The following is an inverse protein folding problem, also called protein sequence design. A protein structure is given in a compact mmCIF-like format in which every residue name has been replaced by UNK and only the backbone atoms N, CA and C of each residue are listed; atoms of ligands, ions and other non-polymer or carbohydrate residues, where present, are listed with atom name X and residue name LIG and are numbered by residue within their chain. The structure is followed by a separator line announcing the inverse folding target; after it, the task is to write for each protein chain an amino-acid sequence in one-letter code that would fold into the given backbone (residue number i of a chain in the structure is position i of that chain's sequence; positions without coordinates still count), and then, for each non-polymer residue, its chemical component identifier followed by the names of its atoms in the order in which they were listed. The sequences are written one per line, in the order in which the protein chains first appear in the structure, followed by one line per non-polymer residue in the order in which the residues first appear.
data_IF_687600346661
#
_entry.id   IF_687600346661
#
_cell.length_a   1.000
_cell.length_b   1.000
_cell.length_c   1.000
_cell.angle_alpha   90.00
_cell.angle_beta   90.00
_cell.angle_gamma   90.00
#
_symmetry.space_group_name_H-M   'P 1'
#
loop_
_entity.id
_entity.type
_entity.pdbx_description
1 polymer ?
#
# COMPACT_ATOMS: atom_id res chain seq x y z
N UNK A 1 -24.45 -3.42 -2.71
CA UNK A 1 -24.53 -2.91 -4.75
C UNK A 1 -23.34 -2.93 -5.08
N UNK A 2 -22.60 -2.21 -5.01
CA UNK A 2 -21.09 -2.13 -5.79
C UNK A 2 -20.02 -3.36 -5.96
N UNK A 3 -19.87 -4.31 -4.91
CA UNK A 3 -19.50 -5.65 -4.95
C UNK A 3 -20.25 -6.76 -5.83
N UNK A 4 -21.47 -6.96 -5.26
CA UNK A 4 -22.16 -7.94 -6.67
C UNK A 4 -21.95 -7.15 -7.84
N UNK A 5 -21.95 -6.48 -8.29
CA UNK A 5 -22.09 -5.97 -9.30
C UNK A 5 -20.73 -5.60 -10.16
N UNK A 6 -19.97 -5.88 -9.84
CA UNK A 6 -18.52 -6.54 -10.00
C UNK A 6 -18.26 -7.57 -10.17
N UNK A 7 -19.03 -8.43 -9.37
CA UNK A 7 -18.51 -9.53 -9.42
C UNK A 7 -19.29 -10.27 -10.34
N UNK A 8 -20.59 -9.44 -10.84
CA UNK A 8 -21.27 -10.18 -12.40
C UNK A 8 -20.60 -9.02 -13.50
N UNK A 9 -20.24 -8.51 -12.84
CA UNK A 9 -19.48 -7.75 -14.44
C UNK A 9 -18.29 -8.54 -15.14
N UNK A 10 -17.31 -9.29 -13.76
CA UNK A 10 -16.40 -9.89 -14.46
C UNK A 10 -16.95 -11.67 -14.50
N UNK A 11 -18.01 -12.36 -14.30
CA UNK A 11 -18.43 -13.10 -15.08
C UNK A 11 -19.14 -12.66 -16.26
N UNK A 12 -19.76 -12.34 -16.36
CA UNK A 12 -20.27 -11.71 -17.68
C UNK A 12 -18.62 -11.58 -19.16
N UNK A 13 -17.82 -10.79 -18.41
CA UNK A 13 -16.81 -10.45 -19.40
C UNK A 13 -15.58 -11.61 -19.55
N UNK A 14 -15.76 -13.10 -18.92
CA UNK A 14 -14.60 -13.98 -18.95
C UNK A 14 -14.66 -14.28 -19.63
N UNK A 15 -15.49 -14.36 -21.42
CA UNK A 15 -15.46 -15.16 -22.29
C UNK A 15 -14.59 -14.11 -23.64
N UNK A 16 -14.75 -12.94 -23.48
CA UNK A 16 -14.58 -12.13 -24.04
C UNK A 16 -12.91 -11.32 -23.75
N UNK A 17 -12.73 -11.11 -22.53
CA UNK A 17 -11.53 -10.55 -21.83
C UNK A 17 -11.66 -11.13 -20.50
N UNK A 18 -10.63 -12.38 -20.63
CA UNK A 18 -10.36 -13.26 -19.38
C UNK A 18 -9.32 -12.47 -18.66
N UNK A 19 -8.54 -11.70 -19.19
CA UNK A 19 -7.08 -11.37 -18.60
C UNK A 19 -8.03 -10.26 -17.14
N UNK A 20 -8.84 -9.21 -17.43
CA UNK A 20 -9.82 -8.80 -16.51
C UNK A 20 -10.38 -9.18 -15.69
N UNK A 21 -11.16 -10.45 -16.11
CA UNK A 21 -11.61 -11.42 -15.34
C UNK A 21 -11.40 -11.95 -14.48
N UNK A 22 -10.03 -12.42 -14.86
CA UNK A 22 -9.02 -13.17 -13.48
C UNK A 22 -8.19 -11.88 -12.71
N UNK A 23 -8.08 -10.88 -13.37
CA UNK A 23 -7.60 -9.78 -12.29
C UNK A 23 -8.58 -9.36 -11.39
N UNK A 24 -9.85 -8.99 -11.73
CA UNK A 24 -11.13 -8.85 -10.54
C UNK A 24 -11.30 -9.92 -9.81
N UNK A 25 -11.23 -11.27 -9.97
CA UNK A 25 -11.45 -12.44 -9.25
C UNK A 25 -10.08 -12.26 -7.95
N UNK A 26 -9.31 -12.32 -8.46
CA UNK A 26 -7.69 -12.13 -8.18
C UNK A 26 -7.73 -11.16 -6.77
N UNK A 27 -8.21 -9.97 -7.17
CA UNK A 27 -8.13 -8.99 -6.09
C UNK A 27 -9.50 -9.37 -5.14
N UNK A 28 -10.34 -9.67 -5.82
CA UNK A 28 -11.14 -9.98 -4.71
C UNK A 28 -10.96 -11.18 -3.84
N UNK A 29 -10.12 -11.89 -4.00
CA UNK A 29 -9.34 -13.34 -3.30
C UNK A 29 -8.50 -12.76 -2.25
N UNK A 30 -7.91 -12.00 -2.90
CA UNK A 30 -6.73 -11.61 -1.85
C UNK A 30 -7.69 -10.67 -0.86
N UNK A 31 -8.79 -9.81 -1.38
CA UNK A 31 -9.34 -8.96 0.00
C UNK A 31 -10.39 -10.06 0.62
N UNK A 32 -10.21 -11.03 0.37
CA UNK A 32 -11.30 -12.06 1.11
C UNK A 32 -10.23 -12.97 2.05
N UNK A 33 -8.64 -12.79 1.83
CA UNK A 33 -8.46 -13.40 2.80
C UNK A 33 -7.95 -12.22 4.06
N UNK A 34 -7.70 -10.78 3.76
CA UNK A 34 -7.45 -9.77 4.57
C UNK A 34 -8.77 -9.50 5.57
N UNK A 35 -10.15 -10.06 4.93
CA UNK A 35 -11.55 -9.41 5.42
C UNK A 35 -11.94 -11.01 6.36
N UNK A 36 -11.21 -12.15 6.68
CA UNK A 36 -11.63 -13.51 7.22
C UNK A 36 -11.33 -13.12 8.82
N UNK A 37 -12.08 -14.36 9.43
CA UNK A 37 -12.16 -13.83 11.08
C UNK A 37 -10.71 -14.24 11.62
N UNK A 38 -9.97 -14.49 10.81
CA UNK A 38 -8.17 -14.67 11.43
C UNK A 38 -7.81 -12.81 11.90
N UNK A 39 -7.69 -12.95 12.73
CA UNK A 39 -7.33 -11.34 13.42
C UNK A 39 -5.96 -11.28 13.22
N UNK A 40 -5.00 -11.34 11.63
CA UNK A 40 -3.84 -11.56 12.04
C UNK A 40 -3.72 -9.91 12.40
N UNK A 41 -2.65 -9.61 13.07
CA UNK A 41 -1.65 -8.48 13.37
C UNK A 41 -1.16 -7.68 12.77
N UNK A 42 -1.89 -6.22 12.56
CA UNK A 42 -1.77 -5.08 12.26
C UNK A 42 -1.54 -5.08 10.26
N UNK A 43 -2.63 -4.35 10.04
CA UNK A 43 -2.13 -3.49 8.79
C UNK A 43 -0.68 -3.08 8.29
N UNK A 44 -0.45 -5.05 7.53
CA UNK A 44 1.27 -4.37 7.06
C UNK A 44 0.15 -4.32 5.28
N UNK A 45 1.54 -3.36 4.44
CA UNK A 45 1.36 -3.06 3.63
C UNK A 45 1.39 -3.82 2.20
N UNK A 46 2.17 -5.51 3.06
CA UNK A 46 2.73 -6.30 2.34
C UNK A 46 1.29 -7.52 1.76
N UNK A 47 -0.21 -7.55 2.38
CA UNK A 47 -0.97 -7.85 2.16
C UNK A 47 -1.78 -7.22 0.75
N UNK A 48 -1.54 -6.03 0.28
CA UNK A 48 -2.24 -5.77 -0.82
C UNK A 48 -0.84 -5.24 -2.07
N UNK A 49 0.54 -5.92 -2.10
CA UNK A 49 1.00 -6.06 -3.06
C UNK A 49 0.08 -6.95 -3.88
N UNK A 50 0.02 -8.44 -3.47
CA UNK A 50 -0.57 -9.22 -4.21
C UNK A 50 -2.39 -8.92 -5.01
N UNK A 51 -3.19 -8.05 -4.30
CA UNK A 51 -4.23 -7.67 -4.75
C UNK A 51 -3.85 -6.19 -5.61
N UNK A 52 -2.84 -5.39 -5.52
CA UNK A 52 -2.52 -4.55 -6.93
C UNK A 52 -1.90 -5.07 -7.65
N UNK A 53 -1.30 -6.29 -8.14
CA UNK A 53 -0.96 -6.77 -9.15
C UNK A 53 -2.13 -7.38 -9.68
N UNK A 54 -3.07 -7.43 -9.03
CA UNK A 54 -4.24 -8.21 -9.88
C UNK A 54 -4.99 -6.97 -10.13
N UNK A 55 -5.08 -5.86 -9.79
CA UNK A 55 -5.07 -4.78 -10.53
C UNK A 55 -4.81 -3.84 -11.83
N UNK A 56 -3.37 -4.41 -11.74
CA UNK A 56 -2.73 -4.10 -13.03
C UNK A 56 -2.73 -5.39 -14.18
N UNK A 57 -2.80 -6.47 -13.65
CA UNK A 57 -3.74 -7.50 -14.74
C UNK A 57 -4.91 -7.65 -15.02
N UNK A 58 -6.05 -6.09 -14.48
CA UNK A 58 -6.87 -5.75 -14.86
C UNK A 58 -6.93 -4.98 -15.76
N UNK A 59 -6.23 -3.82 -15.75
CA UNK A 59 -5.47 -2.59 -16.25
C UNK A 59 -5.38 -2.06 -17.59
N UNK A 60 -4.06 -3.29 -17.23
CA UNK A 60 -2.78 -3.07 -18.59
C UNK A 60 -3.13 -3.61 -19.78
N UNK A 61 -4.21 -4.86 -19.57
CA UNK A 61 -4.66 -5.33 -21.04
C UNK A 61 -5.66 -4.45 -21.62
N UNK A 62 -6.63 -3.31 -21.14
CA UNK A 62 -7.64 -2.97 -21.13
C UNK A 62 -6.92 -1.65 -22.27
N UNK A 63 -6.10 -0.98 -21.34
CA UNK A 63 -4.94 0.24 -22.21
C UNK A 63 -4.61 -0.29 -23.17
N UNK A 64 -3.79 -1.24 -23.00
CA UNK A 64 -2.89 -1.59 -24.23
C UNK A 64 -3.75 -2.08 -25.40
N UNK A 65 -4.66 -2.55 -25.66
CA UNK A 65 -5.20 -3.36 -26.52
C UNK A 65 -5.23 -2.97 -27.83
N UNK A 66 -5.00 -3.40 -29.09
CA UNK A 66 -4.70 -2.96 -30.27
C UNK A 66 -6.23 -2.57 -31.10
N UNK A 67 -6.47 -1.61 -32.07
CA UNK A 67 -7.44 -1.15 -32.89
C UNK A 67 -8.46 -0.22 -31.52
N UNK A 68 -7.88 0.22 -30.08
CA UNK A 68 -8.83 0.35 -29.42
C UNK A 68 -9.05 2.15 -29.67
N UNK A 69 -10.15 2.64 -29.63
CA UNK A 69 -10.37 4.31 -29.98
C UNK A 69 -9.90 5.11 -29.01
N UNK A 70 -9.38 5.77 -29.10
CA UNK A 70 -8.24 7.15 -28.42
C UNK A 70 -6.46 6.48 -27.64
N UNK A 71 -5.96 5.61 -29.17
CA UNK A 71 -4.56 5.15 -28.41
C UNK A 71 -3.54 6.07 -27.83
N UNK A 72 -3.60 7.54 -28.34
CA UNK A 72 -2.65 8.69 -27.66
C UNK A 72 -3.23 8.80 -26.35
N UNK A 73 -4.64 9.25 -25.99
CA UNK A 73 -5.33 8.85 -24.17
C UNK A 73 -4.75 8.04 -23.57
N UNK A 74 -5.13 6.83 -24.05
CA UNK A 74 -4.88 5.40 -23.53
C UNK A 74 -3.36 5.31 -23.37
N UNK A 75 -2.24 5.42 -23.93
CA UNK A 75 -0.86 5.75 -24.32
C UNK A 75 -0.10 6.52 -22.89
N UNK A 76 -0.84 7.57 -23.07
CA UNK A 76 -0.37 8.99 -22.11
C UNK A 76 -1.29 8.26 -20.70
N UNK A 77 -2.13 7.79 -20.30
CA UNK A 77 -2.51 6.94 -19.27
C UNK A 77 -1.94 5.98 -18.78
N UNK A 78 -1.67 5.21 -19.84
CA UNK A 78 -0.80 4.14 -18.93
C UNK A 78 0.56 3.96 -18.43
N UNK A 79 1.14 5.23 -19.63
CA UNK A 79 2.82 6.05 -18.97
C UNK A 79 2.42 6.60 -17.85
N UNK A 80 1.51 7.31 -17.80
CA UNK A 80 1.37 8.19 -16.54
C UNK A 80 0.76 7.21 -14.73
N UNK A 81 0.16 6.12 -15.24
CA UNK A 81 -0.17 4.90 -13.71
C UNK A 81 1.08 4.63 -13.90
N UNK A 82 1.99 3.73 -14.83
CA UNK A 82 3.04 3.40 -14.73
C UNK A 82 4.40 4.17 -13.67
N UNK A 83 4.13 5.57 -14.31
CA UNK A 83 4.99 6.82 -13.72
C UNK A 83 4.76 6.64 -12.40
N UNK A 84 3.17 6.69 -12.13
CA UNK A 84 2.93 6.69 -10.09
C UNK A 84 3.35 5.47 -9.73
N UNK A 85 3.14 4.59 -10.33
CA UNK A 85 3.32 3.26 -9.75
C UNK A 85 4.52 3.30 -9.17
N UNK A 86 5.82 3.46 -10.44
CA UNK A 86 7.21 3.56 -9.65
C UNK A 86 7.42 4.55 -9.03
N UNK A 87 6.74 5.76 -8.87
CA UNK A 87 7.17 6.92 -8.57
C UNK A 87 6.73 6.60 -6.34
N UNK A 88 5.30 5.53 -6.53
CA UNK A 88 5.24 4.92 -5.25
C UNK A 88 6.31 4.18 -4.82
N UNK A 89 6.58 3.29 -5.78
CA UNK A 89 7.78 2.06 -5.25
C UNK A 89 9.15 2.69 -4.57
N UNK A 90 9.25 3.43 -5.50
CA UNK A 90 10.79 4.48 -5.01
C UNK A 90 10.59 5.14 -3.79
N UNK A 91 9.32 5.61 -3.38
CA UNK A 91 9.35 6.65 -2.36
C UNK A 91 8.80 5.51 -1.14
N UNK A 92 8.55 4.25 -1.19
CA UNK A 92 7.80 3.25 -0.48
C UNK A 92 10.04 2.55 0.03
N UNK A 93 10.61 2.06 -0.92
CA UNK A 93 11.46 1.57 -0.84
C UNK A 93 12.43 2.92 -0.31
N UNK A 94 12.40 4.02 -0.78
CA UNK A 94 13.63 5.15 0.21
C UNK A 94 13.01 4.58 1.41
N UNK A 95 11.66 4.79 1.84
CA UNK A 95 11.20 5.06 3.54
C UNK A 95 11.49 3.82 3.82
N UNK A 96 11.60 2.45 3.58
CA UNK A 96 12.32 1.42 4.23
C UNK A 96 13.63 1.16 4.34
N UNK A 97 14.19 2.17 3.42
CA UNK A 97 15.67 2.15 3.69
C UNK A 97 16.49 2.74 5.11
N UNK A 98 15.40 3.17 5.84
CA UNK A 98 16.84 3.79 7.05
C UNK A 98 15.00 3.28 7.96
N UNK A 99 15.53 2.99 9.24
CA UNK A 99 14.40 2.47 10.20
C UNK A 99 13.81 3.79 11.12
N UNK A 100 14.55 4.93 10.67
CA UNK A 100 14.23 6.19 11.48
C UNK A 100 13.25 6.47 10.79
N UNK A 101 13.45 7.03 9.18
CA UNK A 101 12.34 7.50 8.31
C UNK A 101 11.25 6.84 8.19
N UNK A 102 11.27 5.46 7.97
CA UNK A 102 10.46 4.38 8.62
C UNK A 102 9.49 4.61 9.40
N UNK A 103 9.81 4.99 10.40
CA UNK A 103 8.81 5.64 11.57
C UNK A 103 8.51 7.04 12.13
N UNK A 104 9.18 7.96 11.19
CA UNK A 104 8.60 9.17 11.10
C UNK A 104 7.42 9.73 10.15
N UNK A 105 7.83 8.83 9.18
CA UNK A 105 6.91 8.08 7.99
C UNK A 105 5.51 8.19 8.18
N UNK A 106 5.49 6.62 9.36
CA UNK A 106 4.55 5.85 10.03
C UNK A 106 3.43 7.65 10.89
N UNK A 107 4.00 8.08 11.66
CA UNK A 107 3.77 8.74 12.87
C UNK A 107 3.25 10.20 11.39
N UNK A 108 3.82 10.35 10.84
CA UNK A 108 3.30 11.38 9.59
C UNK A 108 1.44 11.20 8.98
N UNK A 109 1.43 9.52 8.50
CA UNK A 109 0.52 9.31 8.17
C UNK A 109 -0.89 8.70 9.27
N UNK A 110 -0.01 8.27 10.38
CA UNK A 110 -1.35 7.88 11.53
C UNK A 110 -0.67 8.89 12.75
N UNK A 111 -0.89 10.32 12.82
CA UNK A 111 -0.44 10.87 13.82
C UNK A 111 -0.72 10.22 15.56
N UNK A 112 -2.59 9.86 15.30
CA UNK A 112 -2.88 9.71 16.86
C UNK A 112 -2.76 7.88 16.90
N UNK A 113 -1.91 7.08 16.11
CA UNK A 113 -1.58 5.66 16.30
C UNK A 113 -0.62 5.62 17.43
N UNK A 114 -0.89 4.84 18.31
CA UNK A 114 -0.16 4.70 19.36
C UNK A 114 0.86 3.89 19.63
N UNK A 115 1.06 2.79 18.38
CA UNK A 115 2.14 2.42 17.75
C UNK A 115 2.68 2.85 16.96
N UNK A 116 2.37 3.49 16.17
CA UNK A 116 3.29 4.40 15.19
C UNK A 116 4.49 5.51 15.78
N UNK A 117 3.14 5.89 17.46
CA UNK A 117 4.36 6.79 18.12
C UNK A 117 5.16 6.28 18.77
N UNK A 118 4.87 4.83 19.51
CA UNK A 118 5.65 4.19 20.26
C UNK A 118 7.15 3.45 19.66
N UNK A 119 6.61 3.40 17.92
CA UNK A 119 8.12 2.66 17.19
C UNK A 119 8.86 4.31 16.56
N UNK A 120 8.19 5.27 16.73
CA UNK A 120 9.45 6.04 16.53
C UNK A 120 10.10 6.78 18.07
N UNK A 121 8.92 6.95 18.56
CA UNK A 121 9.89 6.76 20.40
C UNK A 121 10.97 5.82 20.86
N UNK A 122 10.61 4.91 20.43
CA UNK A 122 11.82 3.26 20.27
C UNK A 122 12.93 3.59 19.32
N UNK A 123 12.57 3.95 18.19
CA UNK A 123 13.64 3.93 17.11
C UNK A 123 14.64 5.23 17.70
N UNK A 124 14.28 6.07 18.43
CA UNK A 124 15.18 7.30 18.83
C UNK A 124 15.88 6.77 19.77
N UNK A 125 15.40 5.91 20.97
CA UNK A 125 16.05 5.31 21.90
C UNK A 125 17.42 4.02 21.53
N UNK A 126 16.86 3.25 20.48
CA UNK A 126 18.42 2.66 19.57
C UNK A 126 18.86 3.52 19.09
N UNK A 127 18.33 4.38 18.43
CA UNK A 127 19.44 5.58 17.56
C UNK A 127 20.49 6.10 18.70
N UNK A 128 19.80 6.28 19.91
CA UNK A 128 20.63 7.00 20.77
C UNK A 128 22.27 6.10 21.62
N UNK A 129 22.08 4.99 20.93
CA UNK A 129 22.48 3.76 21.80
C UNK A 129 22.52 3.85 22.99
N UNK A 130 21.57 3.94 23.60
CA UNK A 130 20.56 3.99 25.38
C UNK A 130 22.05 4.83 25.78
N UNK A 131 22.56 5.96 25.55
CA UNK A 131 23.21 6.80 25.96
C UNK A 131 22.25 8.07 26.46
N UNK A 132 22.13 8.23 27.88
CA UNK A 132 21.69 9.96 28.44
C UNK A 132 21.74 10.90 27.61
N UNK A 133 23.22 10.80 27.30
CA UNK A 133 23.21 12.10 26.48
C UNK A 133 23.16 12.21 25.14
N UNK A 134 23.03 11.50 24.71
CA UNK A 134 22.82 11.49 23.11
C UNK A 134 22.22 12.56 22.80
N UNK A 135 21.93 13.65 21.54
CA UNK A 135 20.71 14.75 20.96
C UNK A 135 19.33 13.79 20.58
N UNK A 136 19.19 12.17 20.61
CA UNK A 136 18.25 11.54 20.17
C UNK A 136 17.59 11.51 21.44
N UNK A 137 18.51 10.97 22.69
CA UNK A 137 17.03 11.06 23.48
C UNK A 137 16.15 11.59 23.88
N UNK A 138 16.54 13.28 24.19
CA UNK A 138 15.18 13.76 24.36
C UNK A 138 14.02 13.65 23.26
N UNK A 139 14.48 13.41 21.76
CA UNK A 139 13.33 13.34 21.16
C UNK A 139 12.47 12.04 20.97
N UNK A 140 13.24 11.04 22.00
CA UNK A 140 12.13 10.12 22.28
C UNK A 140 10.98 10.48 22.82
N UNK A 141 10.98 10.87 23.93
CA UNK A 141 9.89 11.29 25.18
C UNK A 141 8.45 11.70 24.30
N UNK A 142 8.59 13.09 23.04
CA UNK A 142 7.37 13.62 22.77
C UNK A 142 6.62 12.44 22.06
N UNK A 143 6.93 11.29 21.39
CA UNK A 143 6.23 10.25 21.07
C UNK A 143 5.77 9.32 21.97
N UNK A 144 6.55 8.52 22.85
CA UNK A 144 6.30 8.16 23.68
C UNK A 144 5.05 8.40 24.91
N UNK A 145 5.03 9.90 24.87
CA UNK A 145 4.28 10.28 26.06
C UNK A 145 2.82 10.27 24.74
N UNK A 146 2.69 10.39 24.04
CA UNK A 146 1.68 10.25 22.89
C UNK A 146 1.21 8.90 22.54
N UNK A 147 1.94 8.01 22.71
CA UNK A 147 1.98 6.55 22.79
C UNK A 147 1.35 6.43 24.06
N UNK A 148 1.22 6.51 24.67
CA UNK A 148 0.16 6.25 26.59
C UNK A 148 -0.77 6.96 26.54
N UNK A 149 -1.43 7.77 25.97
CA UNK A 149 -2.60 8.47 25.31
C UNK A 149 -3.33 7.47 24.73
#
# INVERSE_FOLDING_TARGET
AGIAALIAFALAVRKRLPLLALGIALFFAGQLMTGTVIPLELVFEQRNYFPSFAVLLAIVPLLAAPGAALPLARGTLLTALFALWIGMTALTSWAWGNPLRLAQQLVLRAPDSPRAQYELGRTYIVMSNYNPDSPYTPLAYAPLERAMR
#
